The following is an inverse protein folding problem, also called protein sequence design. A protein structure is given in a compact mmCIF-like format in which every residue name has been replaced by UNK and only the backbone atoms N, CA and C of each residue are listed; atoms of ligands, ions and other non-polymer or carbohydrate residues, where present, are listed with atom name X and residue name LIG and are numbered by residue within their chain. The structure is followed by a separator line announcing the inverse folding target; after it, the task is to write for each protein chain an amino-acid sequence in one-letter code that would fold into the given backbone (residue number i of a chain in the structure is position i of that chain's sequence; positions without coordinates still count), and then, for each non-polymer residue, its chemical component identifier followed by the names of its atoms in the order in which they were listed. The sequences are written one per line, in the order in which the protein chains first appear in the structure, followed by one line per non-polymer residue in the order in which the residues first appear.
data_IF_061813426878
#
_entry.id   IF_061813426878
#
_cell.length_a   1.000
_cell.length_b   1.000
_cell.length_c   1.000
_cell.angle_alpha   90.00
_cell.angle_beta   90.00
_cell.angle_gamma   90.00
#
_symmetry.space_group_name_H-M   'P 1'
#
loop_
_entity.id
_entity.type
_entity.pdbx_description
1 polymer ?
#
# COMPACT_ATOMS: atom_id res chain seq x y z
N UNK A 1 -20.29 17.10 0.22
CA UNK A 1 -18.06 17.66 0.22
C UNK A 1 -17.75 16.87 1.30
N UNK A 2 -17.26 15.58 0.92
CA UNK A 2 -16.17 15.02 2.19
C UNK A 2 -15.32 15.37 2.05
N UNK A 3 -15.01 16.21 3.08
CA UNK A 3 -13.75 15.93 3.76
C UNK A 3 -13.34 15.06 4.45
N UNK A 4 -12.44 13.64 3.87
CA UNK A 4 -12.25 12.72 4.41
C UNK A 4 -10.90 12.25 3.88
N UNK A 5 -9.51 12.24 4.42
CA UNK A 5 -9.21 12.54 5.97
C UNK A 5 -7.66 12.67 5.19
N UNK A 6 -6.76 13.03 6.18
CA UNK A 6 -5.44 12.94 5.51
C UNK A 6 -4.87 11.80 6.12
N UNK A 7 -4.45 11.21 5.06
CA UNK A 7 -3.60 9.55 5.31
C UNK A 7 -2.27 9.83 4.97
N UNK A 8 -1.97 11.46 4.65
CA UNK A 8 -0.52 11.20 4.46
C UNK A 8 0.00 11.58 6.01
N UNK A 9 0.95 10.70 6.26
CA UNK A 9 2.02 11.26 7.46
C UNK A 9 3.37 11.16 7.17
N UNK A 10 4.36 11.79 8.33
CA UNK A 10 5.44 11.44 8.32
C UNK A 10 6.00 10.41 7.72
N UNK A 11 8.06 9.89 7.28
CA UNK A 11 8.40 9.13 6.36
C UNK A 11 8.45 8.22 7.79
N UNK A 12 9.35 8.40 8.29
CA UNK A 12 9.66 8.05 9.72
C UNK A 12 8.34 7.16 10.55
N UNK A 13 7.50 7.68 10.38
CA UNK A 13 6.14 7.01 11.16
C UNK A 13 5.52 6.10 10.17
N UNK A 14 5.49 5.94 9.00
CA UNK A 14 5.47 4.86 7.70
C UNK A 14 6.55 3.78 8.13
N UNK A 15 7.26 4.36 8.03
CA UNK A 15 8.70 3.29 7.98
C UNK A 15 8.57 2.59 9.15
N UNK A 16 8.84 2.80 10.50
CA UNK A 16 8.08 2.49 11.50
C UNK A 16 7.37 1.64 11.31
N UNK A 17 5.87 1.60 11.13
CA UNK A 17 4.84 0.63 10.97
C UNK A 17 4.93 -0.40 9.90
N UNK A 18 5.98 -0.26 8.52
CA UNK A 18 6.19 -1.06 7.94
C UNK A 18 7.64 -1.64 7.87
N UNK A 19 8.39 -1.70 9.30
CA UNK A 19 9.72 -2.52 9.36
C UNK A 19 9.60 -3.99 9.55
N UNK A 20 8.31 -4.59 9.30
CA UNK A 20 8.25 -6.18 9.02
C UNK A 20 8.08 -6.69 7.84
N UNK A 21 8.37 -7.83 7.52
CA UNK A 21 8.50 -8.41 6.35
C UNK A 21 7.49 -9.89 6.95
N UNK A 22 6.08 -10.03 6.26
CA UNK A 22 5.54 -11.14 6.70
C UNK A 22 6.00 -12.10 5.76
N UNK A 23 6.42 -13.54 6.10
CA UNK A 23 7.06 -14.59 5.93
C UNK A 23 6.02 -15.38 5.51
N UNK A 24 4.71 -14.98 4.96
CA UNK A 24 3.13 -15.70 4.85
C UNK A 24 2.95 -15.00 3.54
N UNK A 25 2.66 -15.17 2.36
CA UNK A 25 1.96 -14.79 0.93
C UNK A 25 0.43 -15.22 1.35
N UNK A 26 -0.31 -14.38 1.74
CA UNK A 26 -1.87 -14.43 1.87
C UNK A 26 -2.04 -13.47 0.42
N UNK A 27 -3.32 -13.92 -0.45
CA UNK A 27 -3.64 -13.39 -1.11
C UNK A 27 -5.56 -13.54 -1.51
N UNK A 28 -5.38 -12.35 -0.03
CA UNK A 28 -6.98 -12.32 0.02
C UNK A 28 -7.60 -11.37 -0.78
N UNK A 29 -6.53 -10.35 -1.41
CA UNK A 29 -7.09 -8.46 -2.22
C UNK A 29 -7.25 -9.27 -3.16
N UNK A 30 -8.31 -8.94 -4.03
CA UNK A 30 -8.95 -9.31 -5.87
C UNK A 30 -8.29 -8.07 -6.42
N UNK A 31 -7.62 -7.94 -7.42
CA UNK A 31 -7.69 -7.08 -8.32
C UNK A 31 -8.94 -5.96 -8.65
N UNK A 32 -10.09 -6.06 -7.99
CA UNK A 32 -11.28 -5.16 -8.45
C UNK A 32 -10.76 -4.76 -6.30
N UNK A 33 -10.41 -5.08 -5.52
CA UNK A 33 -10.82 -4.20 -4.59
C UNK A 33 -10.07 -2.88 -4.75
N UNK A 34 -10.52 -1.95 -4.21
CA UNK A 34 -10.42 -0.72 -3.92
C UNK A 34 -10.36 0.24 -2.75
N UNK A 35 -8.64 1.02 -2.91
CA UNK A 35 -8.38 1.31 -1.74
C UNK A 35 -8.55 2.99 -1.91
N UNK A 36 -8.82 3.47 -0.40
CA UNK A 36 -8.12 5.23 -0.66
C UNK A 36 -6.56 5.69 -0.89
N UNK A 37 -6.51 6.11 -2.12
CA UNK A 37 -4.75 6.44 -2.06
C UNK A 37 -4.80 7.52 -1.52
N UNK A 38 -3.13 7.91 -0.71
CA UNK A 38 -2.65 9.38 -0.03
C UNK A 38 -2.92 10.28 -1.50
N UNK A 39 -2.90 9.57 -2.52
CA UNK A 39 -2.79 10.43 -3.79
C UNK A 39 -4.77 11.33 -4.03
N UNK A 40 -5.00 11.07 -3.19
CA UNK A 40 -6.58 11.88 -3.69
C UNK A 40 -7.39 10.91 -3.73
N UNK A 41 -7.25 10.20 -4.61
CA UNK A 41 -7.59 9.12 -5.54
C UNK A 41 -8.00 7.36 -5.13
N UNK A 42 -9.24 7.17 -5.36
CA UNK A 42 -9.36 5.54 -5.00
C UNK A 42 -8.26 4.80 -6.17
N UNK A 43 -7.60 3.50 -6.14
CA UNK A 43 -7.64 2.81 -7.10
C UNK A 43 -7.64 1.39 -6.86
N UNK A 44 -7.33 0.91 -7.59
CA UNK A 44 -7.94 -0.55 -7.39
C UNK A 44 -6.87 -1.35 -7.51
N UNK A 45 -6.47 -2.24 -6.94
CA UNK A 45 -5.64 -3.17 -6.89
C UNK A 45 -4.89 -4.16 -8.27
N UNK A 46 -3.62 -4.06 -8.94
CA UNK A 46 -3.32 -4.79 -9.96
C UNK A 46 -4.10 -3.68 -11.39
N UNK A 47 -5.38 -3.36 -11.70
CA UNK A 47 -5.88 -2.40 -12.86
C UNK A 47 -5.83 -1.56 -12.74
N UNK A 48 -5.51 -0.30 -11.71
CA UNK A 48 -5.38 1.10 -11.62
C UNK A 48 -4.57 1.53 -11.28
N UNK A 49 -3.08 1.12 -11.48
CA UNK A 49 -1.94 1.42 -11.30
C UNK A 49 -1.50 1.30 -10.18
N UNK A 50 -2.19 0.60 -9.19
CA UNK A 50 -1.94 0.43 -7.72
C UNK A 50 -1.12 -1.34 -7.99
N UNK A 51 -0.04 -0.75 -7.17
CA UNK A 51 0.55 -2.30 -7.24
C UNK A 51 1.51 -2.59 -5.96
N UNK A 52 0.85 -4.09 -5.57
CA UNK A 52 1.71 -4.59 -4.12
C UNK A 52 2.86 -4.54 -4.25
N UNK A 53 3.62 -3.75 -3.69
CA UNK A 53 5.35 -4.12 -3.18
C UNK A 53 5.68 -4.84 -2.17
N UNK A 54 4.72 -5.11 -0.89
CA UNK A 54 5.24 -5.96 0.11
C UNK A 54 3.97 -5.98 0.99
N UNK A 55 3.89 -6.90 1.71
CA UNK A 55 3.58 -7.42 2.42
C UNK A 55 3.64 -7.02 3.81
N UNK A 56 3.36 -6.45 4.84
CA UNK A 56 3.97 -6.42 6.47
C UNK A 56 3.32 -7.39 7.23
N UNK A 57 2.13 -7.57 7.02
CA UNK A 57 1.85 -8.59 8.27
C UNK A 57 0.44 -9.18 7.54
N UNK A 58 -0.44 -10.65 8.19
CA UNK A 58 -1.38 -11.01 7.45
C UNK A 58 -1.95 -9.94 6.85
N UNK A 59 -2.54 -10.27 5.69
CA UNK A 59 -3.78 -9.27 5.04
C UNK A 59 -3.17 -7.63 5.11
N UNK A 60 -2.42 -7.26 5.58
CA UNK A 60 -1.27 -6.20 5.88
C UNK A 60 -0.65 -5.37 4.33
N UNK A 61 -0.92 -4.68 3.67
CA UNK A 61 0.20 -4.63 2.46
C UNK A 61 0.48 -2.87 2.10
N UNK A 62 1.46 -2.93 1.58
CA UNK A 62 1.91 -1.47 0.82
C UNK A 62 1.71 -1.43 -0.49
N UNK A 63 0.96 -0.73 -1.06
CA UNK A 63 0.51 -0.75 -2.02
C UNK A 63 1.15 0.55 -2.90
N UNK A 64 2.02 0.77 -3.90
CA UNK A 64 3.01 2.35 -4.68
C UNK A 64 1.64 2.51 -5.92
N UNK A 65 1.44 3.63 -5.89
CA UNK A 65 1.04 4.64 -6.96
C UNK A 65 1.78 5.30 -7.87
N UNK A 66 1.27 4.64 -9.20
CA UNK A 66 2.35 6.05 -10.21
C UNK A 66 1.79 7.58 -9.77
N UNK A 67 1.34 7.76 -9.09
CA UNK A 67 1.89 9.38 -8.81
C UNK A 67 3.09 9.50 -8.20
N UNK A 68 3.62 8.48 -7.19
CA UNK A 68 4.40 8.20 -6.57
C UNK A 68 4.29 8.25 -4.79
N UNK A 69 3.06 7.46 -4.58
CA UNK A 69 2.59 7.50 -3.27
C UNK A 69 2.14 6.04 -2.90
N UNK A 70 2.74 5.68 -1.76
CA UNK A 70 2.80 4.48 -1.12
C UNK A 70 1.66 4.66 -0.07
N UNK A 71 0.79 3.69 0.07
CA UNK A 71 0.16 3.44 0.86
C UNK A 71 0.00 1.97 1.32
N UNK A 72 -0.84 2.05 2.79
CA UNK A 72 -0.63 0.65 3.71
C UNK A 72 -2.03 0.46 3.41
N UNK A 73 -2.28 -0.03 3.12
CA UNK A 73 -3.40 -1.28 3.36
C UNK A 73 -4.06 -2.33 4.10
N UNK A 74 -5.03 -2.86 4.78
CA UNK A 74 -5.27 -4.08 5.49
C UNK A 74 -7.02 -4.22 4.98
N UNK A 75 -7.23 -5.52 4.71
CA UNK A 75 -8.17 -6.27 4.18
C UNK A 75 -8.72 -6.60 5.32
N UNK A 76 -9.97 -5.86 6.05
CA UNK A 76 -11.03 -6.04 6.82
C UNK A 76 -12.00 -6.57 6.64
N UNK A 77 -12.43 -7.86 7.55
CA UNK A 77 -12.67 -9.30 7.27
C UNK A 77 -14.48 -8.92 7.89
N UNK A 78 -14.31 -7.99 8.61
CA UNK A 78 -15.60 -7.35 9.37
C UNK A 78 -16.65 -6.96 8.46
N UNK A 79 -15.72 -5.86 7.41
CA UNK A 79 -16.82 -5.15 6.43
C UNK A 79 -16.58 -5.71 5.24
N UNK A 80 -15.87 -6.57 5.35
CA UNK A 80 -15.60 -7.25 4.04
C UNK A 80 -14.91 -6.44 2.77
N UNK A 81 -13.86 -5.27 3.21
CA UNK A 81 -13.33 -4.39 2.09
C UNK A 81 -12.13 -3.90 2.45
N UNK A 82 -11.42 -3.41 1.68
CA UNK A 82 -10.34 -2.98 2.11
C UNK A 82 -9.68 -1.43 2.38
N UNK A 83 -9.75 -1.42 3.63
CA UNK A 83 -8.98 -0.10 4.69
C UNK A 83 -7.66 0.55 4.42
N UNK A 84 -7.49 1.89 4.00
CA UNK A 84 -6.29 2.59 4.02
C UNK A 84 -5.59 3.13 5.60
N UNK A 85 -4.56 2.93 6.04
CA UNK A 85 -4.62 3.36 7.33
C UNK A 85 -3.68 4.50 7.45
N UNK A 86 -2.86 4.56 6.34
CA UNK A 86 -1.63 5.84 6.03
C UNK A 86 -1.33 5.36 4.94
N UNK A 87 -0.16 6.70 4.58
CA UNK A 87 0.58 6.88 3.30
C UNK A 87 1.55 7.89 3.56
N UNK A 88 2.34 7.72 2.41
CA UNK A 88 3.66 8.46 2.24
C UNK A 88 3.87 8.93 0.48
N UNK A 89 4.12 10.34 0.51
CA UNK A 89 4.65 11.07 -0.95
C UNK A 89 6.22 10.23 -1.02
N UNK A 90 6.61 9.36 -1.80
CA UNK A 90 8.09 9.90 -2.25
C UNK A 90 8.58 10.38 -3.60
N UNK A 91 9.48 11.34 -3.10
CA UNK A 91 9.88 11.92 -4.20
C UNK A 91 10.63 11.17 -5.13
N UNK A 92 11.50 9.99 -4.74
CA UNK A 92 12.21 9.27 -5.36
C UNK A 92 12.04 7.97 -4.97
N UNK A 93 11.57 7.35 -5.87
CA UNK A 93 11.76 5.56 -5.26
C UNK A 93 13.14 5.07 -4.18
N UNK A 94 13.02 5.03 -3.63
CA UNK A 94 13.98 4.84 -2.42
C UNK A 94 14.20 3.38 -2.44
N UNK A 95 15.03 2.33 -2.69
CA UNK A 95 15.17 1.17 -2.78
C UNK A 95 15.32 0.78 -1.27
N UNK A 96 15.15 0.95 -0.19
CA UNK A 96 14.79 0.64 1.29
C UNK A 96 13.21 0.45 0.99
N UNK A 97 12.53 0.77 0.41
CA UNK A 97 11.14 0.87 0.20
C UNK A 97 10.72 -0.61 -1.06
N UNK A 98 11.53 -0.21 -2.09
CA UNK A 98 11.63 -1.42 -3.20
C UNK A 98 12.40 -3.03 -2.96
N UNK A 99 13.34 -2.45 -2.35
CA UNK A 99 14.59 -3.72 -2.01
C UNK A 99 14.36 -4.56 -1.81
N UNK A 100 13.21 -5.50 -1.69
CA UNK A 100 12.99 -6.89 -2.45
C UNK A 100 11.85 -7.06 -3.24
N UNK A 101 12.16 -6.25 -4.31
CA UNK A 101 11.57 -7.12 -5.58
C UNK A 101 12.81 -7.03 -6.60
N UNK A 102 13.68 -7.93 -5.97
CA UNK A 102 14.39 -8.17 -7.38
C UNK A 102 13.42 -9.58 -8.32
N UNK A 103 13.51 -8.36 -8.82
CA UNK A 103 12.68 -8.96 -10.49
C UNK A 103 14.29 -9.38 -11.05
N UNK A 104 14.23 -10.72 -10.57
CA UNK A 104 15.56 -11.37 -11.73
C UNK A 104 14.82 -11.60 -13.03
N UNK A 105 15.77 -10.78 -14.23
CA UNK A 105 15.46 -11.32 -15.02
C UNK A 105 16.20 -12.81 -15.74
N UNK A 106 14.90 -13.50 -16.41
CA UNK A 106 15.74 -14.60 -17.17
C UNK A 106 14.31 -14.49 -18.62
#
# INVERSE_FOLDING_TARGET
MNKKKKLLVPMEIFLKKIKFDCPIKSHVLSPLDIYDCGCGYRHSIGCNKGQIIKQTNLYEYVVSCSKGYLTLIEYDFEENDVVSHMAIRIQEPQAAVYGRIQVRPN
#
